data_IF_024167585556
#
_entry.id   IF_024167585556
#
_cell.length_a   1.000
_cell.length_b   1.000
_cell.length_c   1.000
_cell.angle_alpha   90.00
_cell.angle_beta   90.00
_cell.angle_gamma   90.00
#
_symmetry.space_group_name_H-M   'P 1'
#
loop_
_entity.id
_entity.type
_entity.pdbx_description
1 polymer ?
#
# COMPACT_ATOMS: atom_id res chain seq x y z
N UNK A 1 6.61 32.83 11.98
CA UNK A 1 5.28 32.33 12.33
C UNK A 1 5.12 31.21 12.78
N UNK A 2 4.88 30.98 14.03
CA UNK A 2 4.37 29.65 14.81
C UNK A 2 3.20 29.13 14.60
N UNK A 3 3.62 27.87 13.70
CA UNK A 3 2.94 26.68 12.94
C UNK A 3 2.38 25.52 13.67
N UNK A 4 1.02 25.38 13.82
CA UNK A 4 0.54 24.98 14.75
C UNK A 4 -0.11 23.38 14.29
N UNK A 5 -0.15 22.13 14.20
CA UNK A 5 -0.89 21.08 14.14
C UNK A 5 -2.26 21.11 14.78
N UNK A 6 -3.46 20.79 13.74
CA UNK A 6 -4.86 20.84 14.08
C UNK A 6 -5.34 19.58 13.34
N UNK A 7 -6.53 19.49 14.08
CA UNK A 7 -7.51 18.55 13.36
C UNK A 7 -7.37 17.18 13.63
N UNK A 8 -7.40 16.87 15.19
CA UNK A 8 -7.12 15.58 16.30
C UNK A 8 -8.63 14.88 16.52
N UNK A 9 -9.76 15.06 15.44
CA UNK A 9 -10.98 14.46 15.38
C UNK A 9 -11.27 13.10 15.30
N UNK A 10 -9.60 12.18 14.82
CA UNK A 10 -9.42 10.59 14.65
C UNK A 10 -8.57 10.09 15.74
N UNK A 11 -8.55 11.18 16.66
CA UNK A 11 -7.42 10.42 17.82
C UNK A 11 -7.83 9.26 18.26
N UNK A 12 -6.95 8.00 18.22
CA UNK A 12 -7.41 6.79 19.07
C UNK A 12 -6.56 6.52 20.02
N UNK A 13 -7.19 6.33 21.66
CA UNK A 13 -6.68 6.08 22.51
C UNK A 13 -6.32 4.30 22.42
N UNK A 14 -4.77 4.17 22.67
CA UNK A 14 -3.90 3.21 22.15
C UNK A 14 -4.48 1.89 23.97
N UNK A 15 -4.62 2.32 25.02
CA UNK A 15 -5.30 1.42 26.10
C UNK A 15 -6.32 1.01 25.64
N UNK A 16 -7.52 1.22 24.75
CA UNK A 16 -8.69 1.07 24.83
C UNK A 16 -8.81 0.04 23.15
N UNK A 17 -9.12 -1.23 23.77
CA UNK A 17 -9.34 -1.95 22.41
C UNK A 17 -11.05 -1.36 22.02
N UNK A 18 -10.58 -0.43 20.84
CA UNK A 18 -11.59 -0.09 19.50
C UNK A 18 -11.79 -1.11 19.04
N UNK A 19 -12.97 -1.32 18.75
CA UNK A 19 -14.02 -2.00 17.41
C UNK A 19 -13.55 -0.90 16.72
N UNK A 20 -12.56 -0.90 15.74
CA UNK A 20 -11.91 0.13 14.92
C UNK A 20 -13.21 -0.64 13.60
N UNK A 21 -14.72 -0.22 13.14
CA UNK A 21 -14.97 -0.52 11.95
C UNK A 21 -14.36 0.98 11.44
N UNK A 22 -13.64 0.17 10.25
CA UNK A 22 -13.57 1.38 9.17
C UNK A 22 -12.42 2.59 9.16
N UNK A 23 -11.54 2.05 8.29
CA UNK A 23 -10.39 3.01 7.99
C UNK A 23 -10.69 3.93 8.42
N UNK A 24 -10.35 5.20 8.89
CA UNK A 24 -10.49 6.55 9.27
C UNK A 24 -9.18 7.37 9.04
N UNK A 25 -9.27 7.97 8.37
CA UNK A 25 -7.84 9.14 8.05
C UNK A 25 -7.72 9.04 6.18
N UNK A 26 -7.02 10.09 5.83
CA UNK A 26 -6.53 10.15 4.85
C UNK A 26 -5.62 9.44 4.22
N UNK A 27 -5.71 8.42 3.52
CA UNK A 27 -5.56 7.21 3.08
C UNK A 27 -4.09 7.73 2.59
N UNK A 28 -3.71 8.50 1.71
CA UNK A 28 -2.51 8.72 1.20
C UNK A 28 -1.16 9.27 2.07
N UNK A 29 -1.92 9.30 3.36
CA UNK A 29 -0.79 9.79 4.15
C UNK A 29 -0.56 8.41 5.12
N UNK A 30 -1.57 7.10 5.45
CA UNK A 30 -1.47 6.15 6.28
C UNK A 30 -0.26 5.41 6.11
N UNK A 31 0.09 4.77 7.42
CA UNK A 31 0.87 3.53 7.58
C UNK A 31 0.77 2.76 6.81
N UNK A 32 1.45 1.47 6.38
CA UNK A 32 0.81 0.31 5.70
C UNK A 32 0.27 -1.13 6.81
N UNK A 33 0.71 -0.47 8.06
CA UNK A 33 -0.16 -1.16 8.93
C UNK A 33 -1.78 -0.55 9.49
N UNK A 34 -1.92 0.75 9.17
CA UNK A 34 -3.31 1.56 9.53
C UNK A 34 -3.87 0.91 8.19
N UNK A 35 -3.76 -0.17 7.55
CA UNK A 35 -4.42 -0.48 6.52
C UNK A 35 -5.19 -2.36 6.72
N UNK A 36 -4.83 -2.59 8.30
CA UNK A 36 -4.88 -3.72 9.00
C UNK A 36 -6.51 -4.18 9.39
N UNK A 37 -6.83 -4.86 9.42
CA UNK A 37 -8.89 -5.10 9.55
C UNK A 37 -9.20 -5.04 10.78
N UNK A 38 -8.08 -5.16 12.03
CA UNK A 38 -8.44 -4.85 13.29
C UNK A 38 -7.52 -3.53 14.33
N UNK A 39 -7.03 -2.86 13.18
CA UNK A 39 -5.85 -1.98 14.40
C UNK A 39 -4.98 -2.18 15.44
N UNK A 40 -4.99 -3.49 15.43
CA UNK A 40 -4.34 -3.85 16.67
C UNK A 40 -2.68 -4.19 16.86
N UNK A 41 -2.05 -3.56 15.62
CA UNK A 41 -1.11 -3.40 15.20
C UNK A 41 -0.38 -1.59 14.93
N UNK A 42 -1.87 -1.08 15.64
CA UNK A 42 -1.31 1.14 15.35
C UNK A 42 -0.65 1.21 16.49
N UNK A 43 -0.05 1.82 16.18
CA UNK A 43 0.91 2.47 17.28
C UNK A 43 1.20 4.22 16.93
N UNK A 44 2.09 4.87 18.12
CA UNK A 44 2.31 6.50 17.38
C UNK A 44 3.46 6.15 16.39
N UNK A 45 3.76 5.12 15.99
CA UNK A 45 4.83 5.15 14.85
C UNK A 45 3.77 5.37 13.56
N UNK A 46 2.84 5.09 13.47
CA UNK A 46 1.87 5.87 12.26
C UNK A 46 1.59 7.00 11.83
N UNK A 47 2.09 7.70 13.14
CA UNK A 47 2.37 9.47 12.87
C UNK A 47 3.39 9.74 12.53
N UNK A 48 4.22 8.79 12.44
CA UNK A 48 5.69 9.39 12.53
C UNK A 48 5.70 8.59 10.91
N UNK A 49 5.46 7.74 10.22
CA UNK A 49 5.15 7.45 8.83
C UNK A 49 4.40 8.70 8.34
N UNK A 50 3.46 9.17 8.61
CA UNK A 50 2.80 10.37 8.20
C UNK A 50 3.84 11.65 8.17
N UNK A 51 4.51 11.68 8.93
CA UNK A 51 5.17 13.09 8.73
C UNK A 51 6.25 12.93 7.68
N UNK A 52 6.68 11.51 7.51
CA UNK A 52 7.50 11.44 6.43
C UNK A 52 6.89 11.70 5.03
N UNK A 53 5.88 11.44 5.19
CA UNK A 53 4.74 11.82 3.75
C UNK A 53 4.75 13.44 3.69
N UNK A 54 4.40 14.24 5.00
CA UNK A 54 3.80 15.46 4.93
C UNK A 54 5.36 16.12 4.65
N UNK A 55 6.70 15.60 4.51
CA UNK A 55 7.78 16.43 4.42
C UNK A 55 8.13 15.82 2.71
N UNK A 56 7.93 14.77 2.20
CA UNK A 56 8.12 15.06 0.81
C UNK A 56 6.68 15.59 0.40
N UNK A 57 6.07 15.80 0.58
CA UNK A 57 5.05 16.31 -0.10
C UNK A 57 5.12 17.70 -0.06
N UNK A 58 5.68 18.22 1.04
CA UNK A 58 6.20 20.06 1.01
C UNK A 58 7.25 20.07 0.20
N UNK A 59 8.29 18.86 -0.44
CA UNK A 59 9.15 19.27 -1.62
C UNK A 59 8.36 18.94 -2.82
N UNK A 60 6.97 18.71 -3.26
CA UNK A 60 6.50 18.74 -4.36
C UNK A 60 6.52 17.54 -4.75
N UNK A 61 6.70 16.83 -3.93
CA UNK A 61 6.68 14.76 -4.25
C UNK A 61 5.04 14.90 -4.09
N UNK A 62 4.32 14.36 -5.33
CA UNK A 62 2.73 13.81 -5.32
C UNK A 62 2.68 12.41 -4.27
N UNK A 63 1.65 12.77 -3.59
CA UNK A 63 1.48 11.89 -2.86
C UNK A 63 0.72 10.71 -3.59
N UNK A 64 0.08 10.36 -4.99
CA UNK A 64 -0.06 9.34 -5.55
C UNK A 64 0.94 8.61 -5.50
N UNK A 65 1.93 9.34 -5.97
CA UNK A 65 3.38 8.63 -6.37
C UNK A 65 4.06 7.72 -4.94
N UNK A 66 3.83 8.71 -3.97
CA UNK A 66 4.69 8.49 -2.55
C UNK A 66 3.48 6.74 -2.15
N UNK A 67 2.29 6.81 -2.17
CA UNK A 67 1.49 6.10 -1.93
C UNK A 67 1.85 4.25 -2.85
N UNK A 68 1.85 4.75 -3.98
CA UNK A 68 2.07 3.47 -5.24
C UNK A 68 3.60 3.12 -4.60
N UNK A 69 4.84 3.66 -4.49
CA UNK A 69 6.12 3.51 -4.29
C UNK A 69 6.14 2.64 -2.72
N UNK A 70 5.67 2.98 -1.75
CA UNK A 70 5.93 2.63 -0.40
C UNK A 70 4.48 1.59 -0.40
N UNK A 71 3.19 2.04 -0.56
CA UNK A 71 2.20 0.96 0.29
C UNK A 71 2.00 0.00 -1.02
N UNK A 72 1.62 0.33 -2.34
CA UNK A 72 1.90 -0.75 -3.34
C UNK A 72 2.81 -1.64 -3.92
N UNK A 73 4.27 -0.91 -4.26
CA UNK A 73 5.47 -1.77 -5.01
C UNK A 73 6.27 -1.88 -3.52
N UNK A 74 6.46 -1.49 -1.80
CA UNK A 74 7.11 -1.56 -0.71
C UNK A 74 8.90 -1.43 -1.22
N UNK A 75 8.86 -0.41 -1.92
CA UNK A 75 10.11 0.67 -2.24
C UNK A 75 10.19 1.81 -1.37
N UNK A 76 11.39 1.76 -0.92
CA UNK A 76 11.90 3.15 -0.90
C UNK A 76 11.40 4.20 -1.39
N UNK A 77 11.13 5.38 -0.73
CA UNK A 77 10.79 6.94 -1.28
C UNK A 77 12.28 7.34 -2.37
N UNK A 78 11.61 7.72 -3.37
CA UNK A 78 12.46 8.75 -4.39
C UNK A 78 12.84 10.16 -3.62
N UNK A 79 13.59 10.26 -3.11
CA UNK A 79 14.14 11.79 -2.42
C UNK A 79 14.57 12.86 -3.22
N UNK A 80 13.90 13.82 -3.64
CA UNK A 80 14.18 15.21 -4.31
C UNK A 80 15.51 15.36 -3.94
N UNK A 81 16.57 15.85 -4.81
CA UNK A 81 17.67 16.87 -4.46
C UNK A 81 17.37 18.28 -3.93
N UNK A 82 16.56 18.85 -3.99
CA UNK A 82 15.62 19.71 -3.04
C UNK A 82 15.50 19.99 -1.55
N UNK A 83 15.62 18.46 -1.37
CA UNK A 83 15.84 17.96 -0.19
C UNK A 83 17.13 18.12 0.64
N UNK A 84 17.50 18.93 2.33
CA UNK A 84 18.61 18.86 2.91
C UNK A 84 18.79 17.28 3.17
N UNK A 85 20.37 16.87 3.55
CA UNK A 85 20.71 15.78 3.47
C UNK A 85 20.11 15.50 4.84
N UNK A 86 20.21 16.13 6.26
CA UNK A 86 19.56 16.07 7.59
C UNK A 86 18.35 15.05 7.51
N UNK A 87 17.37 15.81 6.57
CA UNK A 87 16.05 15.52 6.50
C UNK A 87 16.22 14.18 5.26
N UNK A 88 16.78 13.72 4.41
CA UNK A 88 16.69 12.46 3.82
C UNK A 88 16.80 11.57 4.19
N UNK A 89 17.69 11.98 5.33
CA UNK A 89 18.34 10.65 6.40
C UNK A 89 16.63 10.26 7.26
N UNK A 90 16.13 11.51 8.18
CA UNK A 90 15.09 11.27 8.68
C UNK A 90 13.73 10.93 7.87
N UNK A 91 13.78 11.18 6.94
CA UNK A 91 12.55 10.71 5.82
C UNK A 91 12.51 9.19 5.30
N UNK A 92 13.90 8.81 5.27
CA UNK A 92 14.28 7.26 4.76
C UNK A 92 13.01 6.62 6.05
N UNK A 93 13.77 6.68 7.29
CA UNK A 93 13.90 6.17 8.43
C UNK A 93 12.14 6.66 8.92
N UNK A 94 11.92 7.58 8.50
CA UNK A 94 10.19 8.04 8.85
C UNK A 94 9.55 6.43 7.92
N UNK A 95 9.78 6.82 6.86
CA UNK A 95 9.24 6.18 5.68
C UNK A 95 9.46 4.10 5.68
N UNK A 96 9.99 3.84 7.09
CA UNK A 96 10.50 2.39 7.01
C UNK A 96 8.78 1.75 7.28
N UNK A 97 9.09 0.65 6.39
CA UNK A 97 7.68 -0.66 6.03
C UNK A 97 7.36 -1.18 7.66
N UNK A 98 8.30 -1.40 8.45
CA UNK A 98 8.49 -2.08 9.97
C UNK A 98 8.06 -0.83 10.99
N UNK A 99 7.03 -0.46 11.22
CA UNK A 99 7.01 0.29 12.47
C UNK A 99 8.26 0.92 13.71
N UNK A 100 8.75 -0.40 14.18
CA UNK A 100 9.63 -0.45 14.73
C UNK A 100 10.84 0.01 14.28
N UNK A 101 11.27 0.24 12.90
CA UNK A 101 12.02 0.76 12.39
C UNK A 101 12.13 2.00 12.81
N UNK A 102 11.01 3.08 12.93
CA UNK A 102 10.72 4.49 12.76
C UNK A 102 10.92 4.81 13.81
N UNK A 103 11.99 6.35 14.18
CA UNK A 103 12.71 6.84 14.96
C UNK A 103 11.14 6.92 15.74
N UNK A 104 11.15 7.83 17.15
CA UNK A 104 9.82 8.41 17.88
C UNK A 104 10.76 9.58 17.62
N UNK A 105 9.22 10.71 17.98
CA UNK A 105 9.36 11.98 17.76
C UNK A 105 10.13 12.56 18.42
N UNK A 106 10.43 12.26 19.62
CA UNK A 106 11.81 12.80 20.64
C UNK A 106 13.13 12.40 19.69
N UNK A 107 12.87 12.02 19.52
CA UNK A 107 14.46 11.82 18.78
C UNK A 107 14.59 12.33 17.28
N UNK A 108 13.57 12.33 16.35
CA UNK A 108 13.26 12.67 15.22
C UNK A 108 13.66 14.27 15.58
N UNK A 109 13.18 15.19 16.94
CA UNK A 109 13.41 16.49 16.73
C UNK A 109 14.81 16.83 17.35
N UNK A 110 15.42 15.88 18.22
CA UNK A 110 17.07 16.08 18.36
C UNK A 110 18.05 15.61 16.97
N UNK A 111 17.46 14.78 16.42
CA UNK A 111 18.00 15.20 14.77
C UNK A 111 17.96 15.95 14.02
N UNK A 112 17.07 16.58 13.89
CA UNK A 112 16.41 18.28 13.29
C UNK A 112 16.81 19.58 14.07
N UNK A 113 17.14 18.99 15.52
CA UNK A 113 17.54 20.49 16.10
C UNK A 113 19.03 20.47 16.46
N UNK A 114 19.51 19.07 15.91
CA UNK A 114 21.01 19.24 15.76
C UNK A 114 22.12 19.06 17.17
N UNK A 115 21.00 18.56 18.65
CA UNK A 115 21.39 18.70 19.79
C UNK A 115 21.91 16.94 20.17
N UNK A 116 22.68 16.79 19.33
CA UNK A 116 23.59 15.19 19.63
C UNK A 116 24.13 15.12 21.56
N UNK A 117 23.55 14.33 22.36
CA UNK A 117 24.55 13.40 23.23
C UNK A 117 24.59 11.69 23.39
N UNK A 118 25.42 11.20 23.11
CA UNK A 118 25.49 10.02 22.74
C UNK A 118 24.21 8.83 23.86
N UNK A 119 24.37 7.79 23.27
CA UNK A 119 23.27 7.05 23.81
C UNK A 119 23.34 6.65 25.24
N UNK A 120 22.51 6.60 26.06
CA UNK A 120 22.26 5.31 27.34
C UNK A 120 22.61 4.04 26.97
N UNK A 121 23.43 2.77 27.35
CA UNK A 121 23.36 1.90 27.04
C UNK A 121 22.27 1.00 27.40
N UNK A 122 22.03 -0.48 26.82
CA UNK A 122 21.00 -1.18 27.14
C UNK A 122 20.66 -1.86 28.62
N UNK A 123 19.77 -1.65 29.28
CA UNK A 123 19.61 -2.30 30.63
C UNK A 123 18.37 -3.49 30.31
N UNK A 124 19.21 -4.90 29.97
CA UNK A 124 18.32 -5.73 30.56
C UNK A 124 18.34 -6.45 32.51
N UNK A 125 17.36 -6.90 32.94
CA UNK A 125 17.75 -8.33 33.42
C UNK A 125 16.45 -8.86 33.40
N UNK A 126 17.15 -10.03 33.22
CA UNK A 126 16.79 -12.07 33.06
C UNK A 126 15.47 -12.26 33.98
N UNK A 127 14.70 -13.31 33.48
CA UNK A 127 13.66 -14.20 33.44
C UNK A 127 14.02 -14.89 35.14
N UNK A 128 13.37 -15.67 35.17
CA UNK A 128 13.66 -16.98 35.46
C UNK A 128 11.65 -17.96 35.00
N UNK A 129 12.73 -19.01 35.03
CA UNK A 129 11.63 -20.51 34.49
C UNK A 129 10.39 -20.99 35.10
N UNK A 130 9.28 -21.82 34.56
CA UNK A 130 9.75 -22.76 33.55
C UNK A 130 8.05 -23.38 33.53
N UNK A 131 7.94 -24.11 32.56
CA UNK A 131 7.22 -25.42 31.87
C UNK A 131 5.59 -25.27 32.15
N UNK A 132 4.88 -26.29 31.21
CA UNK A 132 5.69 -27.05 30.15
C UNK A 132 4.80 -27.23 28.80
N UNK A 133 5.34 -27.67 27.85
CA UNK A 133 4.88 -27.88 26.62
C UNK A 133 3.68 -28.85 26.64
N UNK A 134 2.71 -28.15 25.73
CA UNK A 134 1.57 -29.29 25.33
C UNK A 134 1.01 -28.48 23.86
N UNK A 135 0.93 -29.56 22.60
CA UNK A 135 0.40 -29.12 21.58
C UNK A 135 -0.71 -28.97 20.80
N UNK A 136 -0.41 -27.84 20.41
CA UNK A 136 -1.97 -28.17 18.76
C UNK A 136 -1.96 -26.71 17.73
N UNK A 137 -2.74 -27.56 16.87
CA UNK A 137 -2.37 -28.10 15.80
C UNK A 137 -2.13 -27.72 14.63
N UNK A 138 -1.36 -27.99 14.25
CA UNK A 138 -1.20 -28.12 12.12
C UNK A 138 -2.23 -28.97 11.55
N UNK A 139 -3.42 -27.41 10.90
CA UNK A 139 -4.33 -27.33 10.28
C UNK A 139 -3.53 -27.32 8.90
N UNK A 140 -2.96 -28.19 8.35
CA UNK A 140 -2.67 -28.77 7.38
C UNK A 140 -3.64 -29.05 6.47
N UNK A 141 -5.04 -28.40 5.77
CA UNK A 141 -5.74 -28.24 4.44
C UNK A 141 -5.50 -26.99 3.48
N UNK A 142 -5.31 -25.82 4.41
CA UNK A 142 -5.30 -24.35 3.63
C UNK A 142 -4.03 -23.61 3.13
N UNK A 143 -2.65 -24.79 3.17
CA UNK A 143 -1.37 -24.07 2.97
C UNK A 143 -0.75 -24.01 1.86
N UNK A 144 -2.03 -25.06 0.86
CA UNK A 144 -1.31 -25.25 -0.75
C UNK A 144 -2.08 -24.22 -1.59
N UNK A 145 -3.23 -24.22 -1.12
CA UNK A 145 -4.08 -22.89 -1.87
C UNK A 145 -3.72 -21.21 -1.69
N UNK A 146 -2.95 -21.07 -0.37
CA UNK A 146 -2.44 -19.74 -0.24
C UNK A 146 -1.31 -19.26 -0.67
N UNK A 147 -0.22 -20.62 -0.81
CA UNK A 147 0.82 -20.74 -1.60
C UNK A 147 0.80 -20.65 -3.36
N UNK A 148 -0.17 -21.57 -3.84
CA UNK A 148 -0.60 -21.20 -5.34
C UNK A 148 -1.32 -20.02 -5.20
N UNK A 149 -1.82 -19.29 -4.54
CA UNK A 149 -2.20 -17.60 -4.96
C UNK A 149 -1.22 -16.84 -4.87
N UNK A 150 -0.35 -16.83 -3.95
CA UNK A 150 0.70 -16.38 -3.88
C UNK A 150 1.71 -16.25 -5.00
N UNK A 151 2.33 -17.55 -5.32
CA UNK A 151 2.72 -17.69 -6.44
C UNK A 151 2.30 -17.20 -7.88
N UNK A 152 0.76 -16.93 -8.15
CA UNK A 152 0.61 -16.73 -9.19
C UNK A 152 0.35 -15.27 -9.33
N UNK A 153 0.23 -14.61 -7.91
CA UNK A 153 0.57 -13.11 -7.96
C UNK A 153 2.38 -12.77 -8.37
N UNK A 154 3.85 -13.69 -7.75
CA UNK A 154 4.53 -13.11 -8.20
C UNK A 154 5.05 -13.57 -9.82
N UNK A 155 4.27 -14.24 -10.08
CA UNK A 155 4.59 -15.59 -11.55
C UNK A 155 4.28 -13.90 -12.37
N UNK A 156 2.89 -13.44 -12.18
CA UNK A 156 2.01 -12.44 -12.55
C UNK A 156 3.26 -11.11 -12.80
N UNK A 157 3.77 -10.70 -11.48
CA UNK A 157 4.23 -9.38 -11.01
C UNK A 157 5.77 -9.74 -12.22
N UNK A 158 6.02 -10.95 -12.14
CA UNK A 158 7.41 -11.16 -13.07
C UNK A 158 6.81 -11.41 -14.56
N UNK A 159 5.99 -11.60 -14.85
CA UNK A 159 6.01 -12.17 -16.43
C UNK A 159 6.22 -13.25 -16.75
N UNK A 160 6.15 -14.86 -15.57
CA UNK A 160 6.64 -15.81 -15.85
C UNK A 160 5.49 -16.81 -16.38
N UNK A 161 5.49 -16.62 -18.35
CA UNK A 161 4.51 -16.95 -18.78
C UNK A 161 3.93 -18.45 -18.34
N UNK A 162 5.22 -19.44 -18.52
CA UNK A 162 5.34 -20.73 -18.09
C UNK A 162 4.41 -21.23 -16.80
N UNK A 163 4.83 -20.39 -15.86
CA UNK A 163 4.84 -20.58 -14.66
C UNK A 163 2.84 -20.41 -14.42
N UNK A 164 2.22 -19.16 -14.88
CA UNK A 164 0.91 -19.12 -14.78
C UNK A 164 0.13 -19.49 -16.18
N UNK A 165 0.73 -20.13 -17.14
CA UNK A 165 -0.15 -21.09 -18.09
C UNK A 165 0.16 -22.48 -17.39
N UNK A 166 1.24 -23.03 -16.76
CA UNK A 166 1.11 -24.76 -15.92
C UNK A 166 -0.56 -23.95 -15.10
N UNK A 167 0.19 -23.22 -13.82
CA UNK A 167 -0.98 -22.85 -12.56
C UNK A 167 -2.76 -22.68 -13.34
N UNK A 168 -2.92 -21.92 -14.50
CA UNK A 168 -4.41 -22.18 -14.69
C UNK A 168 -4.67 -23.45 -15.11
N UNK A 169 -3.63 -24.23 -15.72
CA UNK A 169 -3.93 -25.50 -16.58
C UNK A 169 -4.12 -26.68 -15.00
N UNK A 170 -3.58 -26.36 -14.06
CA UNK A 170 -3.53 -26.88 -12.81
C UNK A 170 -4.97 -27.18 -11.86
N UNK A 171 -5.16 -25.48 -11.76
CA UNK A 171 -5.74 -25.21 -10.55
C UNK A 171 -7.35 -24.49 -11.53
N UNK A 172 -6.98 -24.00 -12.56
CA UNK A 172 -8.05 -23.62 -13.50
C UNK A 172 -8.28 -22.31 -13.51
N UNK A 173 -9.30 -21.72 -14.30
CA UNK A 173 -8.95 -19.86 -14.24
C UNK A 173 -9.35 -19.37 -13.36
N UNK A 174 -10.08 -19.64 -12.30
CA UNK A 174 -10.20 -18.87 -10.75
C UNK A 174 -9.53 -18.99 -10.29
N UNK A 175 -8.35 -18.98 -10.43
CA UNK A 175 -6.95 -18.94 -9.53
C UNK A 175 -6.82 -17.43 -10.00
N UNK A 176 -6.95 -16.73 -11.06
CA UNK A 176 -7.02 -15.46 -11.84
C UNK A 176 -8.21 -14.05 -10.90
N UNK A 177 -9.31 -14.77 -9.99
CA UNK A 177 -10.34 -14.16 -9.54
C UNK A 177 -9.75 -13.79 -8.20
N UNK A 178 -8.94 -14.62 -7.80
CA UNK A 178 -8.25 -14.47 -6.31
C UNK A 178 -7.66 -13.34 -6.28
N UNK A 179 -7.41 -12.58 -5.14
CA UNK A 179 -7.44 -11.11 -4.20
C UNK A 179 -6.15 -11.13 -3.16
N UNK A 180 -5.39 -10.46 -3.38
CA UNK A 180 -4.51 -9.77 -2.22
C UNK A 180 -4.95 -8.97 -1.16
N UNK A 181 -4.22 -8.63 -0.06
CA UNK A 181 -4.69 -7.67 0.78
C UNK A 181 -5.35 -6.18 0.26
N UNK A 182 -4.63 -5.87 -1.61
CA UNK A 182 -5.14 -4.79 -1.87
C UNK A 182 -6.30 -4.83 -2.54
N UNK A 183 -6.93 -5.74 -3.11
CA UNK A 183 -8.03 -6.38 -3.56
C UNK A 183 -7.45 -6.24 -5.41
N UNK A 184 -6.33 -6.87 -5.70
CA UNK A 184 -5.41 -6.35 -6.99
C UNK A 184 -5.76 -8.34 -7.43
N UNK A 185 -6.29 -8.59 -8.35
CA UNK A 185 -6.17 -9.99 -9.10
C UNK A 185 -4.76 -10.02 -9.78
N UNK A 186 -4.13 -11.18 -9.87
CA UNK A 186 -2.83 -11.65 -10.59
C UNK A 186 -2.68 -10.48 -11.92
N UNK A 187 -3.92 -10.21 -12.75
CA UNK A 187 -4.05 -9.33 -13.89
C UNK A 187 -4.01 -8.34 -13.34
N UNK A 188 -4.01 -7.34 -12.69
CA UNK A 188 -4.10 -6.37 -12.33
C UNK A 188 -2.29 -6.22 -11.72
N UNK A 189 -2.25 -6.99 -11.04
CA UNK A 189 -0.59 -7.07 -10.84
C UNK A 189 0.12 -6.76 -11.98
N UNK A 190 0.05 -8.30 -12.92
CA UNK A 190 0.92 -7.94 -14.58
C UNK A 190 0.84 -6.87 -15.04
N UNK A 191 -0.37 -5.89 -14.70
CA UNK A 191 -0.62 -4.45 -15.42
C UNK A 191 0.25 -3.97 -15.13
N UNK A 192 0.06 -3.42 -13.44
CA UNK A 192 0.58 -2.92 -12.90
C UNK A 192 2.62 -3.01 -12.84
N UNK A 193 2.82 -4.34 -13.32
CA UNK A 193 4.51 -4.42 -13.65
C UNK A 193 4.88 -3.88 -15.31
N UNK A 194 3.84 -4.09 -16.12
CA UNK A 194 3.96 -3.68 -17.34
C UNK A 194 4.34 -4.83 -18.46
N UNK A 195 3.97 -6.02 -17.63
CA UNK A 195 4.44 -7.33 -17.82
C UNK A 195 3.29 -8.08 -19.15
N UNK A 196 3.44 -7.18 -20.57
CA UNK A 196 2.76 -7.31 -21.78
C UNK A 196 2.50 -8.61 -22.01
N UNK A 197 3.63 -9.40 -22.14
CA UNK A 197 3.70 -10.77 -22.97
C UNK A 197 2.61 -11.67 -21.54
N UNK A 198 2.69 -11.75 -20.12
CA UNK A 198 1.60 -12.27 -19.50
C UNK A 198 0.27 -11.87 -19.64
N UNK A 199 -0.21 -10.64 -19.66
CA UNK A 199 -1.22 -10.07 -20.35
C UNK A 199 -2.16 -10.72 -20.76
N UNK A 200 -1.65 -11.16 -22.14
CA UNK A 200 -2.21 -12.00 -23.40
C UNK A 200 -3.06 -13.30 -22.48
N UNK A 201 -1.75 -14.16 -21.98
CA UNK A 201 -2.00 -15.19 -21.86
C UNK A 201 -3.03 -15.39 -20.77
N UNK A 202 -3.23 -14.77 -20.24
CA UNK A 202 -4.64 -14.27 -18.76
C UNK A 202 -5.64 -14.05 -19.24
N UNK A 203 -5.59 -13.35 -20.52
CA UNK A 203 -6.84 -12.74 -21.09
C UNK A 203 -7.08 -13.73 -22.34
N UNK A 204 -6.21 -14.64 -22.78
CA UNK A 204 -6.80 -15.44 -24.04
C UNK A 204 -7.46 -16.75 -22.91
N UNK A 205 -6.75 -17.29 -21.40
CA UNK A 205 -7.59 -17.98 -20.83
C UNK A 205 -9.10 -17.79 -20.19
N UNK A 206 -8.88 -16.56 -19.75
CA UNK A 206 -9.97 -15.93 -19.14
C UNK A 206 -11.06 -15.28 -19.95
N UNK A 207 -11.00 -14.26 -21.25
CA UNK A 207 -11.82 -14.05 -22.08
C UNK A 207 -11.85 -12.41 -21.42
N UNK A 208 -12.57 -11.44 -22.01
CA UNK A 208 -13.02 -10.45 -22.46
C UNK A 208 -13.54 -9.77 -20.58
N UNK A 209 -14.36 -10.28 -19.80
CA UNK A 209 -14.48 -10.02 -18.51
C UNK A 209 -13.13 -9.99 -17.85
N UNK A 210 -12.49 -10.07 -17.73
CA UNK A 210 -11.13 -10.17 -17.06
C UNK A 210 -10.44 -8.30 -16.89
N UNK A 211 -10.71 -7.90 -17.96
CA UNK A 211 -10.76 -6.36 -18.36
C UNK A 211 -11.59 -5.71 -17.07
N UNK A 212 -12.37 -6.20 -16.66
CA UNK A 212 -13.48 -5.27 -15.61
C UNK A 212 -13.34 -5.55 -14.59
N UNK A 213 -11.84 -6.59 -14.24
CA UNK A 213 -11.63 -6.87 -12.88
C UNK A 213 -11.24 -5.34 -12.17
N UNK A 214 -11.59 -4.98 -10.65
CA UNK A 214 -11.06 -3.82 -10.03
C UNK A 214 -10.22 -4.32 -8.57
N UNK A 215 -9.70 -2.98 -8.32
CA UNK A 215 -9.23 -3.68 -6.72
C UNK A 215 -10.27 -3.08 -5.77
N UNK A 216 -9.50 -2.38 -4.34
CA UNK A 216 -10.62 -2.25 -3.67
C UNK A 216 -11.19 -0.65 -3.88
N UNK A 217 -10.46 0.18 -4.63
CA UNK A 217 -10.26 1.56 -4.95
C UNK A 217 -11.15 1.71 -6.21
N UNK A 218 -11.69 0.23 -7.19
CA UNK A 218 -12.59 0.16 -8.24
C UNK A 218 -11.17 0.60 -9.32
N UNK A 219 -10.84 0.61 -9.13
CA UNK A 219 -8.96 0.65 -10.44
C UNK A 219 -9.02 -0.31 -11.02
N UNK A 220 -9.45 -0.33 -12.16
CA UNK A 220 -8.96 -1.12 -13.59
C UNK A 220 -7.49 -1.44 -13.95
N UNK A 221 -7.09 -2.86 -14.63
CA UNK A 221 -5.72 -2.55 -14.79
C UNK A 221 -5.25 -1.66 -15.76
N UNK A 222 -6.19 -0.89 -16.40
CA UNK A 222 -5.58 0.32 -17.34
C UNK A 222 -4.83 1.59 -16.20
N UNK A 223 -6.11 1.68 -14.94
CA UNK A 223 -5.54 2.27 -14.44
C UNK A 223 -4.43 2.31 -13.81
N UNK A 224 -4.05 0.76 -13.59
CA UNK A 224 -2.64 0.73 -12.60
C UNK A 224 -1.44 0.77 -13.78
N UNK A 225 -1.49 0.16 -14.97
CA UNK A 225 -0.94 0.62 -16.17
C UNK A 225 -0.45 1.67 -16.10
N UNK A 226 -1.40 3.12 -16.51
CA UNK A 226 -1.35 4.22 -16.80
C UNK A 226 -0.57 4.89 -15.67
N UNK A 227 -1.15 4.67 -14.39
CA UNK A 227 -0.89 5.11 -13.29
C UNK A 227 0.72 4.88 -13.05
N UNK A 228 1.47 3.74 -13.15
CA UNK A 228 2.99 3.22 -13.37
C UNK A 228 3.88 3.72 -14.36
N UNK A 229 2.96 4.25 -15.29
CA UNK A 229 3.74 4.73 -16.94
C UNK A 229 4.05 3.16 -17.91
N UNK A 230 3.13 2.42 -17.51
CA UNK A 230 3.77 1.13 -18.08
C UNK A 230 3.31 0.91 -19.50
N UNK A 231 3.81 1.61 -20.54
CA UNK A 231 3.37 1.94 -22.01
C UNK A 231 2.85 0.67 -22.75
N UNK A 232 3.77 -0.60 -22.68
CA UNK A 232 3.60 -1.48 -23.38
C UNK A 232 2.22 -2.14 -22.61
N UNK A 233 2.08 -2.05 -21.50
CA UNK A 233 0.50 -3.17 -21.26
C UNK A 233 -0.44 -2.14 -21.52
N UNK A 234 -0.52 -0.31 -21.18
CA UNK A 234 -1.37 0.61 -21.53
C UNK A 234 -1.93 0.34 -22.86
N UNK A 235 -0.96 0.32 -24.09
CA UNK A 235 -1.08 0.15 -25.12
C UNK A 235 -1.95 -1.15 -25.76
N UNK A 236 -1.60 -2.59 -24.92
CA UNK A 236 -2.12 -4.25 -25.26
C UNK A 236 -3.22 -3.51 -24.25
N UNK A 237 -3.95 -3.05 -23.33
CA UNK A 237 -5.03 -3.15 -23.07
C UNK A 237 -5.84 -2.37 -24.07
N UNK A 238 -5.52 -1.12 -24.48
CA UNK A 238 -6.50 -0.07 -25.58
C UNK A 238 -6.63 -1.19 -26.96
N UNK A 239 -5.88 -1.62 -26.98
CA UNK A 239 -5.94 -3.11 -28.42
C UNK A 239 -7.07 -3.73 -28.09
N UNK A 240 -7.33 -4.64 -26.37
CA UNK A 240 -8.49 -5.18 -26.65
C UNK A 240 -9.61 -4.59 -26.43
N UNK A 241 -9.42 -3.09 -25.53
CA UNK A 241 -10.46 -2.44 -25.48
C UNK A 241 -10.56 -0.86 -25.20
N UNK A 242 -10.55 0.07 -26.20
CA UNK A 242 -10.14 1.63 -26.40
C UNK A 242 -11.19 1.90 -25.35
N UNK A 243 -11.92 1.36 -24.58
CA UNK A 243 -13.38 2.24 -23.73
C UNK A 243 -12.69 2.30 -22.42
N UNK A 244 -11.78 1.10 -22.30
CA UNK A 244 -10.92 1.68 -20.54
C UNK A 244 -10.52 2.78 -20.48
N UNK A 245 -10.05 3.60 -21.52
CA UNK A 245 -9.72 5.36 -21.01
C UNK A 245 -10.78 6.05 -20.34
N UNK A 246 -12.06 5.17 -20.37
CA UNK A 246 -13.16 6.27 -19.57
C UNK A 246 -13.51 5.38 -18.55
N UNK A 247 -12.47 4.13 -18.12
CA UNK A 247 -13.12 3.61 -16.91
C UNK A 247 -12.83 4.74 -15.54
N UNK A 248 -13.74 5.00 -14.79
CA UNK A 248 -13.52 5.98 -13.64
C UNK A 248 -13.71 4.96 -12.04
N UNK A 249 -12.39 4.89 -11.37
CA UNK A 249 -12.43 4.91 -9.98
C UNK A 249 -13.19 5.03 -8.80
N UNK A 250 -13.13 4.81 -7.96
CA UNK A 250 -13.77 5.24 -6.84
C UNK A 250 -13.57 6.81 -6.30
N UNK A 251 -12.28 7.08 -6.43
CA UNK A 251 -11.32 8.24 -6.20
C UNK A 251 -11.78 9.60 -6.99
N UNK A 252 -12.39 9.01 -8.61
CA UNK A 252 -12.58 10.41 -9.19
C UNK A 252 -14.25 10.32 -8.99
N UNK A 253 -15.38 9.50 -8.44
CA UNK A 253 -16.51 10.03 -8.16
C UNK A 253 -16.29 10.46 -6.73
N UNK A 254 -15.44 10.23 -5.70
CA UNK A 254 -15.82 10.60 -4.47
C UNK A 254 -15.62 12.59 -4.58
N UNK A 255 -14.57 12.85 -5.88
CA UNK A 255 -14.00 14.57 -5.80
C UNK A 255 -15.03 15.03 -6.77
N UNK A 256 -16.41 14.69 -7.66
CA UNK A 256 -17.30 15.02 -7.97
C UNK A 256 -18.26 15.68 -6.72
N UNK A 257 -18.41 14.33 -5.75
CA UNK A 257 -19.69 14.55 -4.98
C UNK A 257 -19.36 15.73 -3.82
N UNK A 258 -18.05 16.46 -3.67
CA UNK A 258 -17.91 17.67 -2.98
C UNK A 258 -17.64 18.81 -3.52
N UNK A 259 -17.76 18.57 -5.11
CA UNK A 259 -17.81 20.05 -5.73
C UNK A 259 -19.16 20.30 -6.27
N UNK A 260 -20.26 19.49 -6.22
CA UNK A 260 -21.78 20.13 -6.27
C UNK A 260 -22.49 20.62 -5.46
N UNK A 261 -21.74 20.83 -4.37
CA UNK A 261 -22.83 21.52 -3.07
C UNK A 261 -22.34 22.96 -2.85
N UNK A 262 -22.36 24.00 -3.67
CA UNK A 262 -21.80 25.72 -3.18
C UNK A 262 -22.81 26.09 -4.37
N UNK A 263 -24.46 26.54 -3.48
CA UNK A 263 -24.99 27.36 -4.35
C UNK A 263 -24.77 28.62 -3.69
N UNK A 264 -24.19 29.48 -4.59
CA UNK A 264 -23.93 30.99 -4.73
C UNK A 264 -25.16 31.59 -4.26
N UNK A 265 -25.07 31.60 -2.95
CA UNK A 265 -26.51 32.93 -2.65
C UNK A 265 -25.49 34.33 -2.72
N UNK A 266 -26.25 35.06 -3.81
CA UNK A 266 -26.19 36.05 -3.98
C UNK A 266 -27.34 36.50 -2.56
N UNK A 267 -26.96 37.82 -2.08
CA UNK A 267 -27.51 39.03 -1.05
C UNK A 267 -26.84 39.45 -0.11
#
# INVERSE_FOLDING_TARGET
EDIKITDFGLVIDLNRTVSAQGGAGTRLYMAPEAFALNAENLTTKADIWALGIIILELHGVSLLVLFQQLIRLRQAPDIPDSVPLQAKEVIKKCSSLEPNDRPTAGQLLKVLTGTSTPPPKPVSPSAPASRPASPQPSNIKHADEYEVVEASFKAAKKGECAALTQMIKTHGVAILDKRNDHGDTPFLAAASRGQAGAMPLMYDAYGPSILKQTDKLGRTAMHEAALLGKLAAVNQLLEWDPKLIDARDITDTAKRRTLTHRPLRAA
#
